data_IF_765713866468
#
_entry.id   IF_765713866468
#
_cell.length_a   1.000
_cell.length_b   1.000
_cell.length_c   1.000
_cell.angle_alpha   90.00
_cell.angle_beta   90.00
_cell.angle_gamma   90.00
#
_symmetry.space_group_name_H-M   'P 1'
#
loop_
_entity.id
_entity.type
_entity.pdbx_description
1 polymer ?
#
# COMPACT_ATOMS: atom_id res chain seq x y z
N UNK A 1 3.02 21.84 -32.75
CA UNK A 1 3.41 22.85 -31.52
C UNK A 1 2.36 23.73 -31.06
N UNK A 2 2.17 22.52 -29.74
CA UNK A 2 1.07 23.61 -28.88
C UNK A 2 2.11 24.56 -27.76
N UNK A 3 2.43 25.65 -28.24
CA UNK A 3 2.68 26.74 -27.58
C UNK A 3 1.35 27.25 -26.44
N UNK A 4 0.65 26.41 -25.90
CA UNK A 4 -0.63 27.17 -24.92
C UNK A 4 -0.01 27.75 -23.90
N UNK A 5 -0.64 28.54 -23.05
CA UNK A 5 0.11 29.06 -22.18
C UNK A 5 -0.13 28.09 -20.68
N UNK A 6 1.10 27.62 -19.89
CA UNK A 6 0.83 26.68 -19.09
C UNK A 6 -0.47 27.24 -17.80
N UNK A 7 -1.17 27.12 -17.27
CA UNK A 7 -1.19 27.58 -16.02
C UNK A 7 -0.80 26.54 -14.97
N UNK A 8 0.35 27.27 -14.17
CA UNK A 8 0.88 27.15 -13.45
C UNK A 8 0.40 26.54 -12.02
N UNK A 9 -0.93 27.58 -11.63
CA UNK A 9 -1.72 27.30 -10.46
C UNK A 9 -2.35 25.65 -11.01
N UNK A 10 -2.72 25.63 -11.99
CA UNK A 10 -3.20 24.53 -12.06
C UNK A 10 -2.24 23.48 -12.05
N UNK A 11 -0.93 23.47 -12.33
CA UNK A 11 -0.33 22.44 -12.29
C UNK A 11 -0.10 21.97 -10.74
N UNK A 12 0.85 23.59 -9.87
CA UNK A 12 0.84 23.39 -8.29
C UNK A 12 -0.27 22.56 -7.49
N UNK A 13 -1.86 22.63 -8.13
CA UNK A 13 -2.95 21.84 -7.48
C UNK A 13 -3.18 20.69 -7.98
N UNK A 14 -2.79 20.27 -9.11
CA UNK A 14 -2.32 19.13 -9.44
C UNK A 14 -1.76 18.46 -8.53
N UNK A 15 -0.16 18.67 -8.32
CA UNK A 15 0.87 18.73 -7.32
C UNK A 15 0.45 18.18 -6.16
N UNK A 16 0.19 19.73 -5.07
CA UNK A 16 -0.84 19.14 -4.18
C UNK A 16 -1.49 17.66 -3.77
N UNK A 17 -2.52 17.51 -4.94
CA UNK A 17 -3.34 16.95 -4.77
C UNK A 17 -2.89 15.38 -5.01
N UNK A 18 -1.73 15.27 -5.86
CA UNK A 18 -1.26 14.02 -5.90
C UNK A 18 -0.78 13.82 -4.47
N UNK A 19 0.26 14.32 -4.02
CA UNK A 19 0.88 14.55 -2.74
C UNK A 19 -0.10 14.03 -1.82
N UNK A 20 -1.29 14.65 -0.77
CA UNK A 20 -2.19 14.70 -0.74
C UNK A 20 -2.61 12.99 -0.56
N UNK A 21 -2.92 12.33 -1.87
CA UNK A 21 -3.27 11.05 -1.97
C UNK A 21 -2.41 10.31 -1.30
N UNK A 22 -0.79 10.34 -2.19
CA UNK A 22 0.04 9.64 -1.50
C UNK A 22 0.16 9.42 0.17
N UNK A 23 0.19 10.60 0.59
CA UNK A 23 -0.34 10.45 1.86
C UNK A 23 -1.62 9.72 2.44
N UNK A 24 -2.45 9.90 1.59
CA UNK A 24 -3.68 9.07 2.18
C UNK A 24 -3.60 7.54 2.38
N UNK A 25 -2.90 7.21 1.30
CA UNK A 25 -2.83 5.81 0.67
C UNK A 25 -1.81 5.19 1.85
N UNK A 26 -0.65 5.68 2.05
CA UNK A 26 0.32 5.15 3.37
C UNK A 26 -0.50 5.70 4.10
N UNK A 27 -0.92 6.27 4.93
CA UNK A 27 -1.69 6.33 6.27
C UNK A 27 -3.10 5.12 6.02
N UNK A 28 -3.52 4.57 5.12
CA UNK A 28 -5.02 3.70 4.85
C UNK A 28 -3.63 2.73 4.97
N UNK A 29 -2.35 2.52 4.45
CA UNK A 29 -1.55 1.29 4.08
C UNK A 29 -1.24 1.15 6.23
N UNK A 30 -0.91 1.99 6.51
CA UNK A 30 -0.42 2.22 7.99
C UNK A 30 -1.61 1.82 9.20
N UNK A 31 -2.32 2.78 8.87
CA UNK A 31 -3.59 2.79 10.20
C UNK A 31 -4.81 2.15 9.61
N UNK A 32 -5.48 2.54 8.14
CA UNK A 32 -6.45 1.92 7.58
C UNK A 32 -6.67 0.69 7.83
N UNK A 33 -5.82 -0.33 8.35
CA UNK A 33 -6.50 -1.55 8.52
C UNK A 33 -7.46 -1.99 9.90
N UNK A 34 -8.48 -2.00 9.92
CA UNK A 34 -9.00 -2.54 11.09
C UNK A 34 -8.47 -4.00 11.78
N UNK A 35 -8.79 -3.72 13.27
CA UNK A 35 -7.98 -5.31 13.99
C UNK A 35 -8.89 -6.46 13.21
N UNK A 36 -9.71 -6.96 13.01
CA UNK A 36 -10.45 -7.72 11.94
C UNK A 36 -9.47 -7.99 11.14
N UNK A 37 -9.45 -7.15 9.97
CA UNK A 37 -8.42 -7.12 8.95
C UNK A 37 -6.77 -7.47 9.22
N UNK A 38 -6.43 -6.95 10.52
CA UNK A 38 -5.43 -7.73 10.87
C UNK A 38 -5.11 -8.86 11.70
N UNK A 39 -6.04 -9.43 12.28
CA UNK A 39 -6.25 -11.06 12.82
C UNK A 39 -6.16 -11.71 11.29
N UNK A 40 -6.86 -11.30 10.50
CA UNK A 40 -7.42 -12.14 8.98
C UNK A 40 -5.66 -12.23 8.68
N UNK A 41 -5.04 -11.34 8.14
CA UNK A 41 -3.64 -11.15 7.81
C UNK A 41 -2.91 -12.13 8.58
N UNK A 42 -3.01 -11.68 9.98
CA UNK A 42 -1.68 -12.82 11.07
C UNK A 42 -2.60 -14.08 10.75
N UNK A 43 -3.35 -14.58 10.79
CA UNK A 43 -4.05 -16.14 10.70
C UNK A 43 -3.38 -16.92 9.06
N UNK A 44 -4.00 -15.81 8.14
CA UNK A 44 -3.48 -16.14 6.74
C UNK A 44 -2.04 -16.58 7.02
N UNK A 45 -0.54 -15.54 7.01
CA UNK A 45 0.26 -15.57 7.28
C UNK A 45 1.01 -16.35 8.50
N UNK A 46 0.31 -17.23 9.17
CA UNK A 46 0.36 -18.49 9.81
C UNK A 46 0.13 -19.88 9.30
N UNK A 47 -1.09 -19.72 9.00
CA UNK A 47 -1.22 -20.75 7.94
C UNK A 47 -0.71 -21.08 6.50
N UNK A 48 0.26 -20.18 6.17
CA UNK A 48 1.28 -20.10 5.05
C UNK A 48 2.13 -20.65 5.50
N UNK A 49 2.83 -19.74 6.73
CA UNK A 49 3.93 -20.56 7.38
C UNK A 49 4.21 -21.80 8.04
N UNK A 50 2.89 -22.46 8.40
CA UNK A 50 2.99 -23.74 8.80
C UNK A 50 3.08 -24.55 7.65
N UNK A 51 2.56 -24.21 6.77
CA UNK A 51 2.23 -24.90 5.35
C UNK A 51 3.45 -25.26 4.28
N UNK A 52 4.83 -24.18 4.82
CA UNK A 52 6.30 -24.21 4.23
C UNK A 52 6.88 -24.75 5.21
N UNK A 53 6.59 -24.88 6.49
CA UNK A 53 7.11 -25.32 7.48
C UNK A 53 6.99 -26.97 7.47
N UNK A 54 5.61 -27.21 6.82
CA UNK A 54 5.04 -28.64 7.22
C UNK A 54 6.07 -29.47 5.27
N UNK A 55 6.49 -28.43 4.49
CA UNK A 55 6.84 -28.72 3.26
C UNK A 55 8.55 -28.88 3.71
N UNK A 56 8.98 -28.41 4.57
CA UNK A 56 10.45 -28.05 4.87
C UNK A 56 11.08 -29.88 5.36
N UNK A 57 11.80 -30.44 4.34
CA UNK A 57 12.67 -31.62 4.54
C UNK A 57 13.72 -30.89 5.11
N UNK A 58 14.06 -31.78 6.17
CA UNK A 58 15.21 -31.39 7.13
C UNK A 58 16.56 -31.98 6.96
N UNK A 59 16.35 -32.05 5.42
CA UNK A 59 17.96 -32.40 4.89
C UNK A 59 18.59 -31.24 4.55
N UNK A 60 19.12 -30.53 4.87
CA UNK A 60 20.52 -29.68 5.21
C UNK A 60 21.72 -30.02 6.18
#
# INVERSE_FOLDING_TARGET
MSDAPVNLNRVRKQKARAENKARADENSARFGRTKAQKTLEETQAEKERRILDLHRREDD
#
